data_IF_774966163988
#
_entry.id   IF_774966163988
#
_cell.length_a   1.000
_cell.length_b   1.000
_cell.length_c   1.000
_cell.angle_alpha   90.00
_cell.angle_beta   90.00
_cell.angle_gamma   90.00
#
_symmetry.space_group_name_H-M   'P 1'
#
loop_
_entity.id
_entity.type
_entity.pdbx_description
1 polymer ?
#
# COMPACT_ATOMS: atom_id res chain seq x y z
N UNK A 1 -4.32 -10.56 28.05
CA UNK A 1 -3.56 -9.76 27.12
C UNK A 1 -4.38 -8.79 26.66
N UNK A 2 -4.20 -7.61 26.02
CA UNK A 2 -5.44 -6.60 25.13
C UNK A 2 -5.15 -7.87 23.89
N UNK A 3 -6.37 -7.91 23.36
CA UNK A 3 -6.42 -8.55 21.94
C UNK A 3 -5.98 -7.66 20.50
N UNK A 4 -4.66 -8.23 20.44
CA UNK A 4 -3.76 -7.65 19.08
C UNK A 4 -5.35 -7.37 17.85
N UNK A 5 -5.97 -8.32 17.70
CA UNK A 5 -6.96 -8.30 16.76
C UNK A 5 -8.05 -7.01 16.43
N UNK A 6 -8.12 -6.63 17.84
CA UNK A 6 -9.14 -5.38 18.17
C UNK A 6 -9.26 -4.17 17.22
N UNK A 7 -10.13 -4.03 16.77
CA UNK A 7 -10.21 -2.87 15.30
C UNK A 7 -11.26 -1.41 16.19
N UNK A 8 -11.02 -0.72 15.44
CA UNK A 8 -11.65 0.71 15.47
C UNK A 8 -12.87 0.89 15.11
N UNK A 9 -13.15 2.16 15.00
CA UNK A 9 -14.65 2.27 14.14
C UNK A 9 -14.61 2.30 12.53
N UNK A 10 -13.31 2.24 12.11
CA UNK A 10 -13.09 2.08 11.04
C UNK A 10 -12.52 0.87 10.06
N UNK A 11 -12.57 -0.06 11.42
CA UNK A 11 -12.48 -1.37 10.76
C UNK A 11 -10.53 -1.48 10.74
N UNK A 12 -9.94 -0.43 11.49
CA UNK A 12 -8.30 -0.46 11.84
C UNK A 12 -8.05 -1.16 12.78
N UNK A 13 -6.96 -2.04 12.51
CA UNK A 13 -6.06 -2.64 13.86
C UNK A 13 -4.95 -2.25 14.38
N UNK A 14 -4.21 -2.24 15.63
CA UNK A 14 -3.10 -1.93 15.67
C UNK A 14 -1.80 -2.29 14.81
N UNK A 15 -1.96 -3.24 13.71
CA UNK A 15 -1.44 -3.89 13.01
C UNK A 15 -0.73 -2.80 11.62
N UNK A 16 -1.98 -2.64 11.64
CA UNK A 16 -2.46 -1.08 10.40
C UNK A 16 -1.97 -0.31 10.45
N UNK A 17 -1.94 0.48 11.49
CA UNK A 17 -1.33 1.92 12.50
C UNK A 17 0.09 1.48 12.52
N UNK A 18 0.77 0.18 13.26
CA UNK A 18 2.30 -0.01 12.99
C UNK A 18 3.45 0.04 11.65
N UNK A 19 1.84 -0.43 10.64
CA UNK A 19 2.63 -0.54 9.51
C UNK A 19 2.70 0.75 8.54
N UNK A 20 1.62 1.66 8.74
CA UNK A 20 1.72 2.93 7.90
C UNK A 20 3.17 3.86 8.45
N UNK A 21 3.14 3.50 10.02
CA UNK A 21 4.56 4.28 10.68
C UNK A 21 5.57 3.54 10.29
N UNK A 22 5.38 2.80 9.84
CA UNK A 22 6.88 2.19 9.16
C UNK A 22 7.40 1.36 10.26
N UNK A 23 6.34 0.88 11.98
CA UNK A 23 7.12 0.89 13.26
C UNK A 23 7.45 -0.43 13.02
N UNK A 24 8.46 -1.22 12.20
CA UNK A 24 8.86 -2.54 12.66
C UNK A 24 8.95 -3.74 13.65
N UNK A 25 9.64 -3.05 14.68
CA UNK A 25 9.55 -4.15 15.88
C UNK A 25 8.16 -3.68 16.90
N UNK A 26 6.89 -2.90 16.93
CA UNK A 26 5.70 -3.07 17.24
C UNK A 26 4.87 -3.85 16.30
N UNK A 27 5.52 -3.66 14.70
CA UNK A 27 4.84 -4.71 13.74
C UNK A 27 5.04 -6.44 13.92
N UNK A 28 6.52 -6.34 14.76
CA UNK A 28 6.71 -8.04 14.62
C UNK A 28 6.54 -7.92 16.23
N UNK A 29 6.42 -7.36 17.43
CA UNK A 29 5.72 -7.96 18.58
C UNK A 29 4.06 -8.47 18.54
N UNK A 30 3.44 -7.60 17.26
CA UNK A 30 2.08 -7.90 17.20
C UNK A 30 1.52 -9.13 16.33
N UNK A 31 2.59 -9.46 15.67
CA UNK A 31 2.83 -10.51 15.34
C UNK A 31 2.88 -11.79 15.88
N UNK A 32 4.08 -11.59 16.68
CA UNK A 32 4.05 -12.49 17.89
C UNK A 32 2.87 -12.73 18.61
N UNK A 33 2.29 -11.97 18.90
CA UNK A 33 0.94 -11.60 19.59
C UNK A 33 -0.14 -12.71 18.99
N UNK A 34 -0.07 -12.50 17.59
CA UNK A 34 -1.36 -13.34 16.93
C UNK A 34 -1.93 -12.79 16.22
N UNK A 35 -1.73 -10.94 15.73
CA UNK A 35 -2.37 -9.84 15.02
C UNK A 35 -2.26 -10.90 13.50
N UNK A 36 -3.86 -10.57 13.08
CA UNK A 36 -4.09 -11.61 11.87
C UNK A 36 -3.74 -10.13 10.50
N UNK A 37 -3.20 -10.55 9.59
CA UNK A 37 -2.76 -9.92 8.42
C UNK A 37 -3.54 -9.85 7.67
N UNK A 38 -4.88 -10.64 7.72
CA UNK A 38 -6.26 -10.69 6.79
C UNK A 38 -7.18 -9.47 6.85
N UNK A 39 -7.19 -8.78 8.28
CA UNK A 39 -8.19 -8.13 8.40
C UNK A 39 -7.92 -6.75 7.95
N UNK A 40 -9.43 -6.38 7.13
CA UNK A 40 -9.65 -5.38 6.46
C UNK A 40 -10.36 -4.48 6.89
N UNK A 41 -9.90 -2.83 6.58
CA UNK A 41 -10.50 -2.06 7.30
C UNK A 41 -12.03 -1.28 6.45
N UNK A 42 -12.26 -0.22 6.00
CA UNK A 42 -13.83 0.01 5.83
C UNK A 42 -13.48 0.47 4.36
N UNK A 43 -12.13 0.51 3.63
CA UNK A 43 -11.57 0.90 2.81
C UNK A 43 -10.88 -0.41 2.09
N UNK A 44 -11.03 -1.29 2.86
CA UNK A 44 -10.46 -3.42 2.21
C UNK A 44 -9.38 -2.62 2.89
N UNK A 45 -8.38 -1.86 3.18
CA UNK A 45 -7.21 -2.15 3.21
C UNK A 45 -6.19 -2.88 4.24
N UNK A 46 -5.23 -3.42 4.32
CA UNK A 46 -4.78 -4.45 4.68
C UNK A 46 -3.36 -3.78 5.58
N UNK A 47 -2.69 -4.65 6.46
CA UNK A 47 -1.43 -4.17 7.09
C UNK A 47 -0.38 -3.99 6.17
N UNK A 48 -0.54 -4.92 5.17
CA UNK A 48 0.43 -4.60 3.84
C UNK A 48 0.19 -3.61 3.15
N UNK A 49 -1.21 -3.16 2.61
CA UNK A 49 -1.52 -2.07 1.96
C UNK A 49 -0.71 -0.50 2.35
N UNK A 50 -1.17 -0.26 3.68
CA UNK A 50 -1.01 0.19 4.39
C UNK A 50 0.92 0.43 4.83
N UNK A 51 1.84 -0.75 4.18
CA UNK A 51 3.35 -0.81 4.33
C UNK A 51 3.67 -0.41 3.33
N UNK A 52 2.94 -0.81 2.32
CA UNK A 52 3.42 -0.54 0.93
C UNK A 52 3.26 1.22 0.00
N UNK A 53 2.67 2.40 0.93
CA UNK A 53 2.19 3.40 0.84
C UNK A 53 4.04 4.42 0.97
N UNK A 54 4.66 4.04 1.94
CA UNK A 54 5.81 4.74 2.51
C UNK A 54 7.38 3.59 2.07
N UNK A 55 8.37 4.50 2.42
CA UNK A 55 9.31 3.49 2.38
C UNK A 55 10.00 2.33 3.33
N UNK A 56 8.99 1.59 3.72
CA UNK A 56 9.01 0.55 4.64
C UNK A 56 9.22 -0.72 4.65
N UNK A 57 10.44 -0.53 3.53
CA UNK A 57 11.12 -2.15 3.05
C UNK A 57 11.09 -3.22 3.77
N UNK A 58 11.11 -2.90 5.52
CA UNK A 58 11.43 -4.15 6.37
C UNK A 58 10.44 -4.33 6.80
N UNK A 59 9.49 -3.13 6.88
CA UNK A 59 8.26 -4.32 7.62
C UNK A 59 7.36 -4.33 6.69
N UNK A 60 7.58 -4.05 5.34
CA UNK A 60 7.00 -4.88 4.12
C UNK A 60 7.52 -6.41 3.97
N UNK A 61 8.66 -6.12 4.07
CA UNK A 61 9.61 -7.53 4.41
C UNK A 61 9.27 -8.54 5.16
N UNK A 62 8.77 -7.94 6.46
CA UNK A 62 8.40 -8.75 7.48
C UNK A 62 6.92 -9.28 7.73
N UNK A 63 5.70 -8.76 6.81
CA UNK A 63 4.60 -8.70 6.38
C UNK A 63 4.61 -9.83 5.78
N UNK A 64 5.44 -10.28 4.74
CA UNK A 64 5.76 -11.02 3.54
C UNK A 64 6.27 -12.39 4.38
N UNK A 65 7.29 -12.14 4.73
CA UNK A 65 8.13 -13.24 5.25
C UNK A 65 6.58 -13.96 6.50
N UNK A 66 5.58 -13.37 7.23
CA UNK A 66 4.69 -14.10 7.59
C UNK A 66 3.79 -14.43 7.06
N UNK A 67 3.69 -14.41 5.60
CA UNK A 67 2.68 -15.03 4.42
C UNK A 67 1.62 -14.02 4.51
N UNK A 68 1.70 -12.41 4.54
CA UNK A 68 0.68 -11.68 4.13
C UNK A 68 0.23 -11.75 2.44
N UNK A 69 -1.03 -11.95 2.29
CA UNK A 69 -1.24 -11.88 0.43
C UNK A 69 -0.53 -10.48 -0.54
N UNK A 70 0.47 -10.63 -1.00
CA UNK A 70 0.58 -9.63 -2.12
C UNK A 70 -0.22 -9.02 -2.93
N UNK A 71 -1.27 -9.65 -3.01
CA UNK A 71 -2.14 -9.24 -4.02
C UNK A 71 -3.28 -9.31 -4.37
N UNK A 72 -4.04 -8.54 -3.17
CA UNK A 72 -4.88 -7.95 -2.43
C UNK A 72 -4.91 -6.59 -2.72
N UNK A 73 -6.25 -6.00 -2.87
CA UNK A 73 -6.81 -4.86 -3.45
C UNK A 73 -7.85 -4.36 -2.78
N UNK A 74 -7.14 -2.85 -2.58
CA UNK A 74 -8.51 -2.35 -1.67
C UNK A 74 -9.61 -1.90 -2.52
N UNK A 75 -10.59 -1.31 -1.54
CA UNK A 75 -12.05 -1.11 -2.02
C UNK A 75 -12.50 -0.13 -3.22
N UNK A 76 -11.23 1.04 -3.04
CA UNK A 76 -11.13 2.47 -3.67
C UNK A 76 -10.78 2.16 -5.35
N UNK A 77 -9.95 1.79 -5.45
CA UNK A 77 -9.57 1.77 -6.88
C UNK A 77 -9.03 0.36 -7.54
N UNK A 78 -9.31 -0.65 -6.61
CA UNK A 78 -8.75 -1.74 -6.59
C UNK A 78 -6.75 -1.94 -6.75
N UNK A 79 -6.85 -1.36 -6.09
CA UNK A 79 -4.89 -0.76 -5.99
C UNK A 79 -4.34 -2.15 -5.11
N UNK A 80 -3.41 -2.89 -5.29
CA UNK A 80 -2.41 -3.40 -4.82
C UNK A 80 -1.35 -2.96 -4.59
N UNK A 81 -0.93 -3.77 -3.32
CA UNK A 81 0.41 -3.34 -2.62
C UNK A 81 1.53 -2.78 -3.60
N UNK A 82 1.36 -3.53 -4.86
CA UNK A 82 2.70 -3.28 -6.05
C UNK A 82 2.47 -1.49 -6.84
N UNK A 83 0.88 -1.40 -6.90
CA UNK A 83 0.60 -0.28 -7.61
C UNK A 83 0.53 0.77 -6.58
N UNK A 84 0.73 0.71 -5.28
CA UNK A 84 0.93 1.53 -4.02
C UNK A 84 2.31 2.17 -4.12
N UNK A 85 2.81 1.07 -4.27
CA UNK A 85 4.26 1.49 -4.20
C UNK A 85 5.24 1.89 -5.45
N UNK A 86 4.32 1.34 -6.53
CA UNK A 86 4.94 1.93 -7.93
C UNK A 86 4.64 3.47 -7.82
N UNK A 87 3.33 3.96 -7.49
CA UNK A 87 2.64 5.30 -7.35
C UNK A 87 3.51 6.03 -6.72
N UNK A 88 4.17 5.67 -5.08
CA UNK A 88 5.07 6.33 -4.38
C UNK A 88 6.31 6.46 -4.58
N UNK A 89 7.23 5.59 -5.94
CA UNK A 89 8.09 5.85 -6.31
C UNK A 89 8.95 4.61 -5.54
N UNK A 90 8.55 3.87 -4.60
CA UNK A 90 9.46 3.25 -4.21
C UNK A 90 10.04 1.80 -4.15
N UNK A 91 10.96 2.23 -4.78
CA UNK A 91 11.99 0.78 -6.20
C UNK A 91 12.21 -0.33 -5.08
N UNK A 92 12.29 -0.20 -3.63
CA UNK A 92 12.66 -1.42 -2.71
C UNK A 92 11.59 -1.93 -2.44
N UNK A 93 10.98 -1.13 -2.09
CA UNK A 93 9.38 -1.56 -1.86
C UNK A 93 8.57 -3.34 -3.09
N UNK A 94 8.64 -1.97 -4.34
CA UNK A 94 8.41 -2.85 -5.25
C UNK A 94 8.60 -4.30 -5.78
N UNK A 95 10.38 -4.18 -5.79
CA UNK A 95 11.24 -5.56 -5.73
C UNK A 95 10.61 -6.53 -4.69
N UNK A 96 10.72 -6.15 -3.74
CA UNK A 96 10.34 -7.03 -2.48
C UNK A 96 9.04 -7.49 -2.89
N UNK A 97 7.89 -6.59 -3.25
CA UNK A 97 6.54 -7.66 -3.40
C UNK A 97 6.85 -8.29 -4.57
N UNK A 98 7.35 -8.00 -5.40
CA UNK A 98 7.60 -9.14 -6.65
C UNK A 98 8.44 -10.70 -6.59
N UNK A 99 9.33 -10.29 -5.54
CA UNK A 99 10.19 -11.10 -5.04
C UNK A 99 9.49 -11.95 -4.54
N UNK A 100 8.40 -11.74 -3.45
CA UNK A 100 7.19 -12.39 -3.24
C UNK A 100 6.05 -12.88 -3.79
N UNK A 101 5.96 -12.24 -4.95
CA UNK A 101 4.75 -13.10 -5.88
C UNK A 101 4.02 -11.90 -6.25
N UNK A 102 4.06 -10.74 -5.88
CA UNK A 102 2.78 -9.29 -6.19
C UNK A 102 2.77 -9.67 -7.55
N UNK A 103 1.55 -9.79 -8.81
CA UNK A 103 1.47 -10.35 -9.65
C UNK A 103 1.29 -8.46 -10.56
N UNK A 104 2.35 -8.16 -11.50
CA UNK A 104 2.37 -6.86 -12.19
C UNK A 104 1.21 -6.58 -12.77
N UNK A 105 0.29 -7.70 -13.41
CA UNK A 105 -0.43 -7.54 -14.53
C UNK A 105 -1.89 -7.41 -13.90
N UNK A 106 -1.34 -7.40 -12.56
CA UNK A 106 -3.25 -6.85 -11.52
C UNK A 106 -3.52 -5.39 -12.39
N UNK A 107 -5.07 -5.59 -12.38
CA UNK A 107 -5.30 -3.91 -13.40
C UNK A 107 -6.28 -4.06 -11.83
N UNK A 108 -6.36 -2.44 -11.77
CA UNK A 108 -7.43 -1.46 -11.20
C UNK A 108 -8.70 -1.11 -11.77
N UNK A 109 -9.65 -0.68 -10.81
CA UNK A 109 -10.57 -0.20 -11.84
C UNK A 109 -10.49 0.35 -13.12
N UNK A 110 -9.77 1.22 -13.91
CA UNK A 110 -9.57 1.43 -14.44
C UNK A 110 -8.96 0.50 -15.69
N UNK A 111 -8.38 -0.16 -15.93
CA UNK A 111 -7.58 -1.46 -16.48
C UNK A 111 -6.16 -1.02 -16.15
N UNK A 112 -5.58 -0.14 -15.40
CA UNK A 112 -4.09 -0.05 -15.49
C UNK A 112 -3.23 -0.47 -14.73
N UNK A 113 -2.29 -0.70 -14.91
CA UNK A 113 -1.19 -1.57 -13.93
C UNK A 113 -0.52 -0.94 -13.50
N UNK A 114 0.48 -1.54 -12.19
CA UNK A 114 1.72 -1.11 -11.32
C UNK A 114 2.66 -0.37 -12.31
N UNK A 115 2.99 -1.20 -13.37
CA UNK A 115 3.90 -0.22 -14.09
C UNK A 115 3.79 1.37 -15.05
N UNK A 116 2.28 1.59 -15.07
CA UNK A 116 2.01 2.86 -15.13
C UNK A 116 2.47 4.02 -14.90
N UNK A 117 1.82 3.44 -13.15
CA UNK A 117 2.01 4.44 -11.96
C UNK A 117 3.67 4.78 -11.66
N UNK A 118 4.46 3.51 -12.18
CA UNK A 118 5.80 3.79 -11.71
C UNK A 118 6.56 4.79 -13.09
N UNK A 119 5.73 5.18 -14.28
CA UNK A 119 6.24 6.23 -15.11
C UNK A 119 6.13 7.42 -15.08
N UNK A 120 4.69 7.68 -14.11
CA UNK A 120 4.55 8.92 -14.20
C UNK A 120 5.22 9.82 -13.39
N UNK A 121 6.22 9.46 -12.79
CA UNK A 121 7.39 9.85 -11.86
C UNK A 121 8.56 10.60 -12.29
N UNK A 122 8.85 9.63 -13.68
CA UNK A 122 10.44 9.30 -14.15
C UNK A 122 9.48 10.29 -15.66
N UNK A 123 10.18 11.98 -15.72
CA UNK A 123 10.64 12.52 -16.47
C UNK A 123 8.99 13.43 -17.10
N UNK A 124 9.02 14.38 -16.60
CA UNK A 124 8.37 15.51 -17.98
C UNK A 124 9.24 16.34 -17.78
N UNK A 125 10.47 16.95 -19.06
CA UNK A 125 11.26 17.81 -19.01
C UNK A 125 10.49 19.44 -18.99
N UNK A 126 9.15 19.33 -18.62
CA UNK A 126 8.69 20.91 -18.39
C UNK A 126 7.79 20.98 -17.47
N UNK A 127 8.60 20.90 -16.36
CA UNK A 127 8.44 21.90 -14.93
C UNK A 127 6.99 22.15 -14.55
N UNK A 128 6.07 20.92 -14.48
CA UNK A 128 4.48 21.54 -14.17
C UNK A 128 4.49 20.13 -13.55
N UNK A 129 4.51 20.64 -11.55
CA UNK A 129 3.99 19.29 -11.17
C UNK A 129 2.81 18.91 -11.26
N UNK A 130 2.26 17.79 -11.65
CA UNK A 130 1.09 17.61 -11.29
C UNK A 130 0.96 16.85 -9.76
N UNK A 131 0.31 17.62 -9.35
CA UNK A 131 -0.26 17.24 -7.69
C UNK A 131 -1.56 16.35 -7.71
N UNK A 132 -1.21 15.18 -7.14
CA UNK A 132 -2.72 14.42 -6.34
C UNK A 132 -3.10 15.52 -5.32
N UNK A 133 -3.97 15.99 -5.87
CA UNK A 133 -5.07 16.64 -4.92
C UNK A 133 -5.54 16.08 -4.14
N UNK A 134 -5.24 16.05 -2.36
CA UNK A 134 -5.70 15.37 -1.40
C UNK A 134 -7.08 15.54 -0.96
N UNK A 135 -7.70 16.51 -1.90
CA UNK A 135 -8.81 16.56 -1.60
C UNK A 135 -10.06 16.28 -2.56
N UNK A 136 -9.52 15.67 -3.90
CA UNK A 136 -10.34 15.54 -5.40
C UNK A 136 -10.14 13.89 -5.01
N UNK A 137 -11.69 13.12 -5.37
CA UNK A 137 -11.79 11.80 -4.96
C UNK A 137 -11.42 11.46 -6.47
N UNK A 138 -10.46 10.02 -6.87
CA UNK A 138 -10.77 9.27 -6.94
C UNK A 138 -11.19 9.16 -8.29
N UNK A 139 -11.08 9.32 -9.75
CA UNK A 139 -11.09 8.88 -10.80
C UNK A 139 -11.64 10.54 -11.76
N UNK A 140 -11.03 11.90 -12.05
CA UNK A 140 -11.22 12.61 -13.09
C UNK A 140 -9.11 12.78 -13.43
N UNK A 141 -9.33 13.03 -14.88
CA UNK A 141 -7.84 13.58 -15.41
C UNK A 141 -7.18 14.42 -15.00
N UNK A 142 -5.61 14.13 -14.65
CA UNK A 142 -5.19 15.50 -14.11
C UNK A 142 -5.23 16.88 -14.64
N UNK A 143 -5.48 17.67 -13.88
CA UNK A 143 -5.94 19.18 -13.71
C UNK A 143 -4.62 19.58 -14.30
N UNK A 144 -4.19 19.66 -15.24
CA UNK A 144 -2.61 21.15 -15.69
C UNK A 144 -3.13 22.28 -15.14
N UNK A 145 -2.88 22.92 -14.48
CA UNK A 145 -2.86 24.11 -14.02
C UNK A 145 -1.67 24.52 -15.54
N UNK A 146 -2.68 26.12 -15.93
CA UNK A 146 -1.27 26.83 -16.56
C UNK A 146 -0.22 27.41 -15.97
#
# INVERSE_FOLDING_TARGET
GADPNKVDQDGRTALMFASFNGHTEIVRLLLDEGAELGIRDAMGRTALLYASTGPFAETVKLLLDHHADPNIVDNDEQFSPLMHAAAEGQLEVAKLLLDSGADPALKDIDGETAALFAHNRAVEPEGNRCYLDPSRLCGQACVCQE
#
